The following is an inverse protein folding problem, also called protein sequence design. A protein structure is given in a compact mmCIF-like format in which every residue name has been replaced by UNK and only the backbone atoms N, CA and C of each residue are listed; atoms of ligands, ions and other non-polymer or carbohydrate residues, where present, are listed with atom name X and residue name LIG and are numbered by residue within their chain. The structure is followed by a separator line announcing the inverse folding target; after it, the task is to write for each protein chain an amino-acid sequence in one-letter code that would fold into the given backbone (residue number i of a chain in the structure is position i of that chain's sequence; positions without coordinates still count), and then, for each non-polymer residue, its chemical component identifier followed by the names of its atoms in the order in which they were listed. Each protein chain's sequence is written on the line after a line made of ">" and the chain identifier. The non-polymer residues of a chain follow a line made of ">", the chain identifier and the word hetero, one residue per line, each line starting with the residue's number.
data_IF_710843647771
#
_entry.id   IF_710843647771
#
_cell.length_a   1.000
_cell.length_b   1.000
_cell.length_c   1.000
_cell.angle_alpha   90.00
_cell.angle_beta   90.00
_cell.angle_gamma   90.00
#
_symmetry.space_group_name_H-M   'P 1'
#
loop_
_entity.id
_entity.type
_entity.pdbx_description
1 polymer ?
2 non-polymer ?
3 non-polymer ?
4 water ?
#
# COMPACT_ATOMS: atom_id res chain seq x y z
N UNK A 6 -11.61 7.41 11.35
CA UNK A 6 -10.94 8.41 10.53
C UNK A 6 -10.88 8.00 9.07
N UNK A 7 -10.20 6.89 8.80
CA UNK A 7 -10.04 6.41 7.43
C UNK A 7 -11.39 6.19 6.78
N UNK A 8 -11.51 6.65 5.53
CA UNK A 8 -12.70 6.45 4.70
C UNK A 8 -12.24 6.12 3.29
N UNK A 9 -12.70 5.00 2.74
CA UNK A 9 -12.30 4.66 1.40
C UNK A 9 -12.78 3.28 1.02
N UNK A 10 -12.24 2.78 -0.08
CA UNK A 10 -12.59 1.45 -0.57
C UNK A 10 -11.87 1.14 -1.86
N UNK A 11 -12.24 0.01 -2.44
CA UNK A 11 -11.53 -0.49 -3.62
C UNK A 11 -12.07 0.11 -4.90
N UNK A 12 -11.34 1.10 -5.44
CA UNK A 12 -11.68 1.56 -6.78
C UNK A 12 -11.35 0.50 -7.81
N UNK A 13 -10.37 -0.35 -7.54
CA UNK A 13 -10.12 -1.54 -8.34
C UNK A 13 -9.97 -2.72 -7.39
N UNK A 14 -11.04 -3.46 -7.15
CA UNK A 14 -10.92 -4.67 -6.31
C UNK A 14 -9.94 -5.65 -6.93
N UNK A 15 -9.23 -6.36 -6.06
CA UNK A 15 -8.49 -7.51 -6.55
C UNK A 15 -9.48 -8.60 -6.98
N UNK A 16 -8.96 -9.65 -7.60
CA UNK A 16 -9.80 -10.78 -7.94
C UNK A 16 -10.13 -11.57 -6.69
N UNK A 17 -11.42 -11.79 -6.42
CA UNK A 17 -11.85 -12.72 -5.39
C UNK A 17 -11.77 -14.12 -5.96
N UNK A 18 -11.18 -15.05 -5.20
CA UNK A 18 -11.04 -16.41 -5.69
C UNK A 18 -11.29 -17.43 -4.60
N UNK A 19 -11.64 -18.63 -5.03
CA UNK A 19 -11.96 -19.74 -4.14
C UNK A 19 -10.79 -20.72 -4.13
N UNK A 20 -10.30 -21.04 -2.92
CA UNK A 20 -9.23 -22.01 -2.76
C UNK A 20 -9.79 -23.39 -2.59
N UNK A 21 -8.99 -24.43 -2.84
CA UNK A 21 -9.40 -25.78 -2.45
C UNK A 21 -9.80 -25.78 -0.98
N UNK A 22 -10.97 -26.34 -0.69
CA UNK A 22 -11.57 -26.32 0.63
C UNK A 22 -12.60 -25.24 0.85
N UNK A 23 -12.69 -24.28 -0.07
CA UNK A 23 -13.75 -23.29 -0.05
C UNK A 23 -13.35 -21.93 0.50
N UNK A 24 -12.10 -21.75 0.94
CA UNK A 24 -11.68 -20.46 1.44
C UNK A 24 -11.70 -19.41 0.34
N UNK A 25 -11.96 -18.17 0.73
CA UNK A 25 -12.07 -17.05 -0.18
C UNK A 25 -10.85 -16.17 0.08
N UNK A 26 -10.13 -15.90 -1.00
CA UNK A 26 -8.96 -15.03 -0.95
C UNK A 26 -9.05 -13.96 -2.01
N UNK A 27 -8.00 -13.15 -2.07
CA UNK A 27 -7.87 -12.05 -2.99
C UNK A 27 -6.49 -12.12 -3.62
N UNK A 28 -6.41 -11.86 -4.93
CA UNK A 28 -5.12 -11.87 -5.60
C UNK A 28 -5.19 -10.96 -6.82
N UNK A 29 -4.03 -10.72 -7.43
CA UNK A 29 -3.96 -9.86 -8.61
C UNK A 29 -3.88 -8.40 -8.23
N UNK A 30 -3.82 -7.54 -9.25
CA UNK A 30 -3.69 -6.11 -9.04
C UNK A 30 -4.96 -5.55 -8.44
N UNK A 31 -4.79 -4.59 -7.53
CA UNK A 31 -5.92 -3.85 -7.02
C UNK A 31 -5.47 -2.45 -6.63
N UNK A 32 -6.46 -1.60 -6.38
CA UNK A 32 -6.24 -0.23 -5.93
C UNK A 32 -7.29 0.08 -4.87
N UNK A 33 -6.83 0.51 -3.71
CA UNK A 33 -7.68 1.04 -2.65
C UNK A 33 -7.47 2.55 -2.65
N UNK A 34 -8.55 3.30 -2.51
CA UNK A 34 -8.44 4.75 -2.49
C UNK A 34 -9.36 5.33 -1.44
N UNK A 35 -8.97 6.48 -0.89
CA UNK A 35 -9.78 7.13 0.10
C UNK A 35 -9.04 8.29 0.70
N UNK A 36 -9.47 8.67 1.90
CA UNK A 36 -8.90 9.80 2.62
C UNK A 36 -8.47 9.30 4.00
N UNK A 37 -7.21 9.57 4.35
CA UNK A 37 -6.67 9.30 5.67
C UNK A 37 -5.98 10.57 6.14
N UNK A 38 -6.27 11.02 7.34
CA UNK A 38 -5.57 12.17 7.92
C UNK A 38 -5.52 13.33 6.92
N UNK A 39 -6.69 13.71 6.41
CA UNK A 39 -6.84 14.88 5.55
C UNK A 39 -6.01 14.79 4.27
N UNK A 40 -5.70 13.57 3.84
CA UNK A 40 -4.87 13.31 2.68
C UNK A 40 -5.57 12.32 1.77
N UNK A 41 -5.60 12.61 0.47
CA UNK A 41 -6.09 11.64 -0.50
C UNK A 41 -5.01 10.57 -0.72
N UNK A 42 -5.42 9.31 -0.71
CA UNK A 42 -4.50 8.19 -0.76
C UNK A 42 -4.95 7.21 -1.84
N UNK A 43 -3.99 6.69 -2.60
CA UNK A 43 -4.17 5.53 -3.46
C UNK A 43 -3.11 4.52 -3.06
N UNK A 44 -3.52 3.29 -2.84
CA UNK A 44 -2.61 2.20 -2.54
C UNK A 44 -2.74 1.18 -3.65
N UNK A 45 -1.65 0.96 -4.37
CA UNK A 45 -1.58 -0.04 -5.42
C UNK A 45 -1.06 -1.33 -4.80
N UNK A 46 -1.80 -2.42 -5.06
CA UNK A 46 -1.66 -3.71 -4.39
C UNK A 46 -1.48 -4.77 -5.46
N UNK A 47 -0.77 -5.84 -5.13
CA UNK A 47 -0.73 -7.03 -5.96
C UNK A 47 -0.69 -8.23 -5.03
N UNK A 48 -0.99 -9.40 -5.59
CA UNK A 48 -0.88 -10.63 -4.84
C UNK A 48 -0.88 -11.83 -5.77
N UNK A 49 -0.32 -12.93 -5.25
CA UNK A 49 -0.04 -14.13 -6.04
C UNK A 49 -0.86 -15.34 -5.63
N UNK A 50 -1.87 -15.17 -4.78
CA UNK A 50 -2.62 -16.27 -4.24
C UNK A 50 -2.15 -16.78 -2.90
N UNK A 51 -0.92 -16.42 -2.51
CA UNK A 51 -0.42 -16.77 -1.18
C UNK A 51 -0.25 -15.58 -0.28
N UNK A 52 0.12 -14.41 -0.82
CA UNK A 52 0.21 -13.19 -0.04
C UNK A 52 -0.24 -12.02 -0.92
N UNK A 53 -0.46 -10.88 -0.27
CA UNK A 53 -0.77 -9.62 -0.93
C UNK A 53 0.16 -8.56 -0.36
N UNK A 54 0.58 -7.62 -1.20
CA UNK A 54 1.63 -6.67 -0.82
C UNK A 54 1.40 -5.32 -1.48
N UNK A 55 2.07 -4.31 -0.92
CA UNK A 55 2.05 -2.96 -1.47
C UNK A 55 3.03 -2.83 -2.63
N UNK A 56 2.54 -2.27 -3.73
CA UNK A 56 3.39 -1.92 -4.86
C UNK A 56 3.73 -0.42 -4.92
N UNK A 57 2.84 0.44 -4.46
CA UNK A 57 3.08 1.88 -4.49
C UNK A 57 2.05 2.55 -3.61
N UNK A 58 2.47 3.63 -2.96
CA UNK A 58 1.57 4.50 -2.23
C UNK A 58 1.60 5.84 -2.93
N UNK A 59 0.44 6.42 -3.15
CA UNK A 59 0.30 7.72 -3.80
C UNK A 59 -0.52 8.61 -2.88
N UNK A 60 0.04 9.79 -2.57
CA UNK A 60 -0.57 10.73 -1.67
C UNK A 60 -0.79 12.08 -2.33
N UNK A 61 -1.83 12.80 -1.90
CA UNK A 61 -2.03 14.13 -2.46
C UNK A 61 -1.05 15.15 -1.91
N UNK A 62 -0.42 14.89 -0.75
CA UNK A 62 0.44 15.84 -0.05
C UNK A 62 1.19 15.05 1.00
N UNK A 63 2.35 15.58 1.43
CA UNK A 63 3.13 14.99 2.52
C UNK A 63 2.90 15.69 3.85
N UNK A 64 1.89 16.56 3.95
CA UNK A 64 1.74 17.40 5.14
C UNK A 64 1.48 16.57 6.40
N UNK A 65 0.90 15.38 6.27
CA UNK A 65 0.67 14.50 7.41
C UNK A 65 1.22 13.10 7.10
N UNK A 66 2.42 13.07 6.52
CA UNK A 66 3.02 11.83 6.05
C UNK A 66 3.06 10.73 7.10
N UNK A 67 3.62 11.01 8.28
CA UNK A 67 3.82 9.90 9.23
C UNK A 67 2.49 9.42 9.80
N UNK A 68 1.53 10.32 9.99
CA UNK A 68 0.21 9.88 10.39
C UNK A 68 -0.47 9.04 9.30
N UNK A 69 -0.32 9.43 8.04
CA UNK A 69 -0.92 8.64 6.96
C UNK A 69 -0.30 7.24 6.92
N UNK A 70 1.01 7.15 7.12
CA UNK A 70 1.65 5.83 7.13
C UNK A 70 1.05 4.93 8.20
N UNK A 71 0.80 5.49 9.39
CA UNK A 71 0.18 4.69 10.45
C UNK A 71 -1.22 4.23 10.06
N UNK A 72 -1.99 5.09 9.40
CA UNK A 72 -3.31 4.69 8.92
C UNK A 72 -3.22 3.63 7.83
N UNK A 73 -2.22 3.74 6.96
CA UNK A 73 -1.99 2.71 5.96
C UNK A 73 -1.62 1.38 6.62
N UNK A 74 -0.76 1.43 7.65
CA UNK A 74 -0.40 0.18 8.33
C UNK A 74 -1.64 -0.49 8.91
N UNK A 75 -2.50 0.29 9.55
CA UNK A 75 -3.71 -0.27 10.17
C UNK A 75 -4.65 -0.84 9.12
N UNK A 76 -4.84 -0.12 8.01
CA UNK A 76 -5.67 -0.65 6.94
C UNK A 76 -5.08 -1.93 6.39
N UNK A 77 -3.77 -1.96 6.18
CA UNK A 77 -3.15 -3.16 5.64
C UNK A 77 -3.29 -4.36 6.57
N UNK A 78 -3.33 -4.12 7.88
CA UNK A 78 -3.65 -5.19 8.81
C UNK A 78 -5.04 -5.77 8.51
N UNK A 79 -6.03 -4.89 8.33
CA UNK A 79 -7.38 -5.35 8.03
C UNK A 79 -7.48 -6.03 6.67
N UNK A 80 -6.68 -5.60 5.70
CA UNK A 80 -6.76 -6.14 4.35
C UNK A 80 -5.83 -7.33 4.13
N UNK A 81 -5.00 -7.67 5.12
CA UNK A 81 -4.02 -8.74 4.98
C UNK A 81 -2.92 -8.46 3.97
N UNK A 82 -2.45 -7.21 3.92
CA UNK A 82 -1.46 -6.76 2.95
C UNK A 82 -0.16 -6.43 3.66
N UNK A 83 0.95 -6.99 3.16
CA UNK A 83 2.25 -6.74 3.76
C UNK A 83 3.01 -5.66 3.00
N UNK A 84 4.09 -5.20 3.60
CA UNK A 84 5.03 -4.23 3.01
C UNK A 84 6.44 -4.81 3.02
N UNK A 85 6.55 -6.12 2.78
CA UNK A 85 7.81 -6.83 2.76
C UNK A 85 8.38 -7.01 1.36
N UNK A 86 7.62 -6.76 0.34
CA UNK A 86 8.02 -7.04 -1.03
C UNK A 86 8.68 -5.81 -1.63
N UNK A 87 9.76 -6.04 -2.36
CA UNK A 87 10.50 -4.98 -3.05
C UNK A 87 9.79 -4.73 -4.37
N UNK A 88 9.09 -3.62 -4.45
CA UNK A 88 8.39 -3.23 -5.65
C UNK A 88 9.37 -2.77 -6.70
N UNK A 89 9.09 -3.12 -7.95
CA UNK A 89 9.91 -2.65 -9.06
C UNK A 89 9.71 -1.17 -9.35
N UNK A 90 8.65 -0.56 -8.82
CA UNK A 90 8.37 0.83 -9.13
C UNK A 90 9.43 1.74 -8.49
N UNK A 91 9.84 2.74 -9.25
CA UNK A 91 10.81 3.75 -8.83
C UNK A 91 10.42 5.08 -9.45
N UNK A 92 10.91 6.14 -8.85
CA UNK A 92 10.75 7.48 -9.38
C UNK A 92 9.69 8.28 -8.64
N UNK A 93 9.79 9.60 -8.77
CA UNK A 93 8.78 10.52 -8.24
C UNK A 93 8.61 10.39 -6.73
N UNK A 94 9.68 10.07 -6.02
CA UNK A 94 9.60 9.94 -4.58
C UNK A 94 10.90 10.38 -3.92
N UNK A 95 10.76 10.86 -2.69
CA UNK A 95 11.91 11.11 -1.83
C UNK A 95 12.16 9.94 -0.89
N UNK A 96 11.12 9.15 -0.64
CA UNK A 96 11.20 8.02 0.28
C UNK A 96 10.43 6.84 -0.27
N UNK A 97 10.79 5.67 0.26
CA UNK A 97 10.06 4.43 0.11
C UNK A 97 9.53 4.02 1.47
N UNK A 98 8.58 3.10 1.47
CA UNK A 98 8.07 2.47 2.69
C UNK A 98 8.42 0.99 2.66
N UNK A 99 9.03 0.50 3.72
CA UNK A 99 9.46 -0.89 3.81
C UNK A 99 9.18 -1.35 5.24
N UNK A 100 8.42 -2.42 5.40
CA UNK A 100 7.97 -2.79 6.74
C UNK A 100 7.20 -1.69 7.44
N UNK A 101 6.52 -0.85 6.67
CA UNK A 101 5.75 0.30 7.15
C UNK A 101 6.61 1.37 7.80
N UNK A 102 7.90 1.39 7.44
CA UNK A 102 8.83 2.41 7.91
C UNK A 102 9.46 3.14 6.74
N UNK A 103 9.76 4.41 6.95
CA UNK A 103 10.25 5.29 5.89
C UNK A 103 11.73 5.05 5.67
N UNK A 104 12.11 4.89 4.40
CA UNK A 104 13.49 4.72 3.95
C UNK A 104 13.78 5.70 2.84
N UNK A 105 15.04 6.07 2.62
CA UNK A 105 15.32 6.97 1.49
C UNK A 105 15.03 6.28 0.18
N UNK A 106 14.68 7.11 -0.82
CA UNK A 106 14.36 6.61 -2.16
C UNK A 106 15.51 5.83 -2.80
N UNK A 107 16.74 6.04 -2.36
CA UNK A 107 17.88 5.34 -2.92
C UNK A 107 17.80 3.84 -2.70
N UNK A 108 17.01 3.40 -1.72
CA UNK A 108 16.92 1.99 -1.39
C UNK A 108 16.08 1.26 -2.41
N UNK A 109 16.12 -0.07 -2.36
CA UNK A 109 15.33 -0.91 -3.24
C UNK A 109 14.19 -1.62 -2.54
N UNK A 110 14.22 -1.72 -1.21
CA UNK A 110 13.17 -2.48 -0.54
C UNK A 110 11.87 -1.67 -0.49
N UNK A 111 10.79 -2.39 -0.26
CA UNK A 111 9.49 -1.78 -0.12
C UNK A 111 9.01 -1.11 -1.40
N UNK A 112 8.20 -0.08 -1.24
CA UNK A 112 7.56 0.58 -2.37
C UNK A 112 7.73 2.07 -2.29
N UNK A 113 7.62 2.77 -3.42
CA UNK A 113 7.66 4.24 -3.37
C UNK A 113 6.50 4.82 -2.59
N UNK A 114 6.75 5.96 -1.95
CA UNK A 114 5.72 6.85 -1.44
C UNK A 114 5.75 8.08 -2.32
N UNK A 115 4.82 8.16 -3.27
CA UNK A 115 4.81 9.20 -4.29
C UNK A 115 3.79 10.26 -3.91
N UNK A 116 4.23 11.52 -3.82
CA UNK A 116 3.31 12.64 -3.66
C UNK A 116 3.00 13.12 -5.06
N UNK A 117 1.72 13.17 -5.41
CA UNK A 117 1.31 13.39 -6.78
C UNK A 117 1.40 14.85 -7.23
X LIG B 1 -14.99 -4.52 1.48
X LIG B 1 -14.48 -4.13 0.11
X LIG B 1 -15.27 -3.29 2.31
X LIG B 1 -16.37 -5.41 1.43
X LIG B 1 -13.84 -5.48 2.16
X LIG B 1 -16.71 -6.76 0.54
X LIG B 1 -17.83 -7.49 1.23
X LIG B 1 -15.42 -7.52 0.39
X LIG B 1 -17.26 -6.25 -0.91
X LIG B 1 -18.87 -6.28 -1.29
X LIG B 1 -19.59 -5.23 -0.46
X LIG B 1 -19.05 -5.97 -2.77
X LIG B 1 -19.42 -7.66 -0.99
X LIG B 1 -14.10 -6.10 3.39
X LIG B 1 -12.85 -6.81 3.89
X LIG B 1 -12.59 -8.12 2.96
X LIG B 1 -11.76 -6.10 3.79
X LIG B 1 -11.44 -5.39 5.06
X LIG B 1 -10.64 -7.13 3.54
X LIG B 1 -10.34 -7.87 4.65
X LIG B 1 -11.31 -8.01 2.50
X LIG B 1 -11.50 -7.58 1.10
X LIG B 1 -12.45 -7.29 0.22
X LIG B 1 -11.93 -7.02 -0.95
X LIG B 1 -12.69 -6.66 -2.10
X LIG B 1 -10.63 -7.16 -0.88
X LIG B 1 -9.58 -6.98 -1.97
X LIG B 1 -9.82 -6.67 -3.10
X LIG B 1 -8.28 -7.21 -1.52
X LIG B 1 -7.96 -7.59 -0.19
X LIG B 1 -6.62 -7.81 0.14
X LIG B 1 -8.96 -7.76 0.84
X LIG B 1 -10.33 -7.53 0.42
X LIG B 1 -14.37 -5.43 4.03
X LIG B 1 -14.81 -6.75 3.27
X LIG B 1 -12.98 -7.03 4.83
X LIG B 1 -11.85 -5.48 3.06
X LIG B 1 -11.78 -4.61 5.03
X LIG B 1 -9.83 -6.70 3.23
X LIG B 1 -9.78 -8.47 4.44
X LIG B 1 -10.73 -8.79 2.49
X LIG B 1 -13.36 -7.28 0.40
X LIG B 1 -12.32 -5.85 -2.50
X LIG B 1 -13.61 -6.49 -1.85
X LIG B 1 -12.67 -7.37 -2.76
X LIG B 1 -7.64 -7.12 -2.08
X LIG B 1 -6.00 -7.71 -0.46
X LIG B 1 -6.40 -8.04 0.95
X LIG C 1 3.77 -14.94 -1.82
#
# INVERSE_FOLDING_TARGET
>A
GPAQSGTLGGFSKPQKTFVRPGGGVGYKGKGVWTGVMEDTHVQILIDGDGTSNWLEEIRLSSDARLYDVIESIRRLCDDLGINNRVASAYRGHCMVRLSGFKIKPASRTDGCPVRIME
>B hetero
1 MGP PA O1A O2A O3A O5' PB O1B O2B O3B PC O1C O2C O3C C5' C4' O4' C3' O3' C2' O2' C1' N9 C8 N7 CM7 C5 C6 O6 N1 C2 N2 N3 C4 H5' H5'A H4' H3' HO3' H2' HO2' H1' H8 HM7 HM7A HM7B HN1 HN2 HN2A
>C hetero
1 NA NA
#
